data_IF_859261699100
#
_entry.id   IF_859261699100
#
_cell.length_a   1.000
_cell.length_b   1.000
_cell.length_c   1.000
_cell.angle_alpha   90.00
_cell.angle_beta   90.00
_cell.angle_gamma   90.00
#
_symmetry.space_group_name_H-M   'P 1'
#
loop_
_entity.id
_entity.type
_entity.pdbx_description
1 polymer ?
#
# COMPACT_ATOMS: atom_id res chain seq x y z
N UNK A 1 -9.68 0.51 -1.38
CA UNK A 1 -8.16 0.22 -1.79
C UNK A 1 -7.51 -1.06 -2.08
N UNK A 2 -7.42 -2.00 -0.81
CA UNK A 2 -7.41 -3.36 -1.00
C UNK A 2 -7.90 -4.11 -2.28
N UNK A 3 -9.11 -3.69 -2.64
CA UNK A 3 -9.52 -4.20 -3.44
C UNK A 3 -9.15 -4.02 -5.07
N UNK A 4 -8.76 -3.18 -5.00
CA UNK A 4 -8.41 -2.00 -6.89
C UNK A 4 -7.16 -3.05 -6.45
N UNK A 5 -6.15 -3.06 -5.54
CA UNK A 5 -5.00 -3.56 -5.76
C UNK A 5 -4.78 -5.40 -6.07
N UNK A 6 -5.84 -5.85 -5.41
CA UNK A 6 -6.23 -7.48 -5.56
C UNK A 6 -6.68 -7.68 -7.08
N UNK A 7 -7.27 -7.11 -7.23
CA UNK A 7 -8.19 -7.26 -8.74
C UNK A 7 -7.83 -6.92 -10.24
N UNK A 8 -7.31 -5.48 -9.87
CA UNK A 8 -6.43 -4.91 -11.12
C UNK A 8 -4.79 -5.10 -11.10
N UNK A 9 -4.36 -5.03 -10.41
CA UNK A 9 -2.65 -4.72 -10.27
C UNK A 9 -2.11 -6.40 -9.73
N UNK A 10 -2.24 -6.63 -8.98
CA UNK A 10 -1.88 -7.80 -8.61
C UNK A 10 -1.79 -8.86 -9.76
N UNK A 11 -2.92 -9.71 -10.53
CA UNK A 11 -3.19 -9.91 -11.73
C UNK A 11 -2.07 -9.94 -12.63
N UNK A 12 -1.79 -8.25 -12.70
CA UNK A 12 -0.80 -8.25 -13.71
C UNK A 12 0.33 -8.27 -13.36
N UNK A 13 0.80 -8.50 -12.23
CA UNK A 13 2.35 -8.15 -11.59
C UNK A 13 2.20 -10.12 -11.68
N UNK A 14 2.05 -10.73 -11.22
CA UNK A 14 1.98 -12.09 -10.98
C UNK A 14 3.65 -12.67 -10.34
N UNK A 15 3.32 -11.83 -9.07
CA UNK A 15 5.01 -12.47 -8.62
C UNK A 15 4.67 -13.20 -7.40
N UNK A 16 5.60 -14.22 -7.07
CA UNK A 16 5.19 -15.50 -5.96
C UNK A 16 5.61 -14.18 -4.93
N UNK A 17 5.60 -15.00 -3.94
CA UNK A 17 6.21 -14.18 -2.60
C UNK A 17 7.37 -14.60 -2.39
N UNK A 18 8.20 -14.02 -1.44
CA UNK A 18 9.62 -14.77 -0.49
C UNK A 18 9.31 -15.92 -0.24
N UNK A 19 10.89 -17.20 -0.85
CA UNK A 19 10.74 -18.26 0.16
C UNK A 19 11.47 -17.76 1.33
N UNK A 20 10.91 -17.85 2.85
CA UNK A 20 11.66 -17.74 3.76
C UNK A 20 12.76 -19.01 3.74
N UNK A 21 12.99 -19.81 3.63
CA UNK A 21 13.57 -20.81 3.83
C UNK A 21 14.87 -20.21 2.60
N UNK A 22 14.58 -19.90 1.95
CA UNK A 22 16.17 -19.17 0.89
C UNK A 22 16.36 -18.04 1.63
N UNK A 23 15.79 -17.25 2.07
CA UNK A 23 16.26 -15.98 2.12
C UNK A 23 16.53 -15.58 3.74
N UNK A 24 16.50 -17.20 4.44
CA UNK A 24 17.00 -17.11 6.03
C UNK A 24 16.06 -16.60 6.74
N UNK A 25 14.42 -16.54 6.76
CA UNK A 25 13.86 -15.26 7.62
C UNK A 25 13.37 -15.87 8.62
N UNK A 26 13.97 -15.27 10.13
CA UNK A 26 13.84 -16.11 11.69
C UNK A 26 12.19 -16.39 11.63
N UNK A 27 11.99 -17.63 12.09
CA UNK A 27 10.74 -18.05 12.53
C UNK A 27 9.83 -17.09 13.29
N UNK A 28 10.97 -16.57 14.28
CA UNK A 28 9.94 -15.34 15.50
C UNK A 28 9.79 -14.26 14.75
N UNK A 29 9.82 -14.12 13.37
CA UNK A 29 9.71 -12.64 12.07
C UNK A 29 8.75 -13.22 11.23
N UNK A 30 8.28 -14.47 11.06
CA UNK A 30 7.64 -15.06 10.64
C UNK A 30 5.74 -14.56 11.08
N UNK A 31 5.03 -14.04 9.82
CA UNK A 31 3.32 -14.11 10.07
C UNK A 31 2.81 -15.27 8.89
N UNK A 32 1.39 -15.52 9.14
CA UNK A 32 0.91 -16.33 7.85
C UNK A 32 1.12 -16.05 6.57
N UNK A 33 1.76 -16.76 5.83
CA UNK A 33 2.06 -16.45 4.66
C UNK A 33 0.60 -16.22 3.67
N UNK A 34 0.06 -14.79 3.35
CA UNK A 34 -0.87 -14.61 2.20
C UNK A 34 -1.08 -15.48 0.93
N UNK A 35 -2.09 -15.71 0.89
CA UNK A 35 -2.18 -16.90 -0.73
C UNK A 35 -2.35 -15.79 -1.87
N UNK A 36 -2.70 -14.58 -2.05
CA UNK A 36 -2.28 -13.74 -2.68
C UNK A 36 -0.84 -13.80 -3.80
N UNK A 37 -0.85 -13.11 -4.77
CA UNK A 37 0.59 -12.86 -5.21
C UNK A 37 0.99 -11.66 -4.88
N UNK A 38 2.59 -11.84 -4.75
CA UNK A 38 3.58 -10.59 -3.61
C UNK A 38 3.08 -9.18 -4.40
N UNK A 39 3.49 -9.34 -5.50
CA UNK A 39 3.47 -7.58 -6.03
C UNK A 39 1.73 -7.09 -6.80
N UNK A 40 1.61 -5.87 -6.27
CA UNK A 40 2.07 -5.12 -5.10
C UNK A 40 1.56 -5.48 -3.95
N UNK A 41 2.18 -5.01 -2.85
CA UNK A 41 2.04 -4.86 -1.46
C UNK A 41 0.67 -4.02 -1.18
N UNK A 42 -0.54 -5.02 -1.21
CA UNK A 42 -1.80 -4.22 -0.80
C UNK A 42 -1.86 -3.83 0.80
N UNK A 43 -1.38 -4.00 1.68
CA UNK A 43 -0.86 -3.46 2.71
C UNK A 43 -0.47 -2.40 2.68
N UNK A 44 0.82 -2.09 1.94
CA UNK A 44 1.44 -0.72 1.66
C UNK A 44 0.66 0.24 1.02
N UNK A 45 0.30 -0.08 -0.35
CA UNK A 45 -0.72 0.36 -1.03
C UNK A 45 -1.77 1.11 -0.36
N UNK A 46 -2.31 0.37 0.26
CA UNK A 46 -4.00 0.62 1.33
C UNK A 46 -3.38 1.78 2.44
N UNK A 47 -2.23 1.44 3.11
CA UNK A 47 -1.21 2.63 4.21
C UNK A 47 -1.02 3.89 3.44
N UNK A 48 -0.82 3.91 2.24
CA UNK A 48 -0.45 5.71 1.46
C UNK A 48 -1.40 6.17 0.98
N UNK A 49 -2.47 5.23 0.80
CA UNK A 49 -3.52 5.42 -0.04
C UNK A 49 -4.44 6.55 0.95
N UNK A 50 -4.50 5.86 2.29
CA UNK A 50 -4.76 6.26 3.62
C UNK A 50 -4.28 7.65 3.72
N UNK A 51 -3.14 7.51 4.23
CA UNK A 51 -2.59 8.77 4.63
C UNK A 51 -2.40 10.11 3.45
N UNK A 52 -2.53 9.80 2.13
CA UNK A 52 -2.10 10.84 1.08
C UNK A 52 -3.64 11.01 0.88
N UNK A 53 -4.53 10.49 0.87
CA UNK A 53 -6.44 10.83 0.98
C UNK A 53 -6.53 11.71 2.20
N UNK A 54 -6.25 11.63 3.95
CA UNK A 54 -6.12 12.08 4.86
C UNK A 54 -5.12 13.41 4.93
N UNK A 55 -4.22 13.52 4.51
CA UNK A 55 -3.31 14.76 3.72
C UNK A 55 -3.66 15.53 3.36
N UNK A 56 -4.42 14.95 2.62
CA UNK A 56 -4.72 16.02 0.81
C UNK A 56 -5.93 17.00 1.75
N UNK A 57 -6.60 16.22 2.58
CA UNK A 57 -7.83 17.03 3.67
C UNK A 57 -7.04 17.82 5.04
N UNK A 58 -6.08 17.01 5.49
CA UNK A 58 -5.54 17.63 7.01
C UNK A 58 -4.44 17.46 6.94
N UNK A 59 -3.36 18.36 6.47
CA UNK A 59 -1.99 18.45 5.92
C UNK A 59 -1.28 18.26 7.19
N UNK A 60 -1.55 18.53 8.38
CA UNK A 60 -0.60 18.08 9.63
C UNK A 60 -0.81 17.07 10.45
N UNK A 61 -1.75 15.73 9.82
CA UNK A 61 -1.87 14.36 9.84
C UNK A 61 -0.67 14.05 8.76
N UNK A 62 -0.27 14.39 7.65
CA UNK A 62 0.11 13.85 6.33
C UNK A 62 1.99 12.89 6.93
N UNK A 63 2.93 14.08 8.10
CA UNK A 63 3.81 13.63 8.57
C UNK A 63 3.67 12.49 9.43
N UNK A 64 2.74 12.52 10.81
CA UNK A 64 2.37 10.88 11.65
C UNK A 64 2.02 10.01 10.90
N UNK A 65 1.21 10.13 9.97
CA UNK A 65 0.60 9.09 9.04
C UNK A 65 1.54 8.53 7.73
N UNK A 66 2.57 9.34 7.62
CA UNK A 66 3.52 8.87 6.59
C UNK A 66 4.78 7.95 7.27
N UNK A 67 4.94 8.35 8.18
CA UNK A 67 5.67 7.69 9.11
C UNK A 67 5.34 6.12 9.69
N UNK A 68 3.84 6.14 10.05
CA UNK A 68 3.08 4.81 10.43
C UNK A 68 2.89 4.31 9.20
N UNK A 69 2.55 4.89 7.80
CA UNK A 69 2.52 3.97 6.88
C UNK A 69 4.01 2.64 6.25
N UNK A 70 4.85 3.83 6.26
CA UNK A 70 5.89 3.70 5.66
C UNK A 70 6.69 2.54 7.01
N UNK A 71 6.20 2.24 8.19
CA UNK A 71 6.15 1.17 8.97
C UNK A 71 5.70 -0.09 8.57
N UNK A 72 4.20 0.41 8.11
CA UNK A 72 3.50 -0.91 7.91
C UNK A 72 4.20 -1.57 6.40
N UNK A 73 4.57 -0.79 5.52
CA UNK A 73 5.07 -1.11 4.31
C UNK A 73 6.62 -2.09 4.62
N UNK A 74 7.20 -1.43 5.68
CA UNK A 74 8.63 -1.95 6.20
C UNK A 74 8.09 -3.27 7.21
N UNK A 75 7.21 -3.57 7.12
CA UNK A 75 6.75 -5.01 8.55
C UNK A 75 6.38 -5.77 7.45
N UNK A 76 5.86 -5.26 6.25
CA UNK A 76 5.48 -6.56 5.04
C UNK A 76 7.29 -7.61 4.78
N UNK A 77 8.28 -6.67 4.32
CA UNK A 77 9.65 -6.87 4.05
C UNK A 77 9.93 -7.91 5.23
N UNK A 78 10.58 -7.20 6.35
CA UNK A 78 10.82 -7.88 7.93
C UNK A 78 9.86 -9.09 7.72
N UNK A 79 8.87 -9.33 7.84
CA UNK A 79 8.15 -10.49 8.03
C UNK A 79 8.07 -11.82 6.84
N UNK A 80 8.85 -11.23 5.82
CA UNK A 80 9.48 -12.18 4.85
C UNK A 80 8.27 -12.40 3.59
N UNK A 81 7.01 -11.70 4.03
CA UNK A 81 5.78 -11.96 2.81
C UNK A 81 5.78 -11.21 1.49
N UNK A 82 6.78 -10.22 1.79
CA UNK A 82 7.12 -9.72 0.18
C UNK A 82 8.31 -9.07 -0.22
N UNK A 83 9.00 -9.09 -1.26
CA UNK A 83 9.85 -8.17 -1.41
C UNK A 83 10.14 -6.95 -1.29
N UNK A 84 11.34 -5.87 -1.29
CA UNK A 84 10.98 -4.91 -0.70
C UNK A 84 10.47 -4.13 -2.26
N UNK A 85 11.13 -4.32 -3.73
CA UNK A 85 10.02 -3.66 -4.48
C UNK A 85 8.50 -4.15 -4.47
N UNK A 86 7.90 -4.69 -3.80
CA UNK A 86 6.75 -4.79 -3.80
C UNK A 86 6.39 -3.97 -3.20
N UNK A 87 6.78 -4.13 -1.68
CA UNK A 87 6.33 -2.53 -1.11
C UNK A 87 6.10 -1.46 -1.43
N UNK A 88 7.34 -1.03 -2.14
CA UNK A 88 7.46 0.13 -3.00
C UNK A 88 6.64 0.56 -3.84
N UNK A 89 5.90 -0.46 -4.96
CA UNK A 89 5.01 -0.62 -5.74
C UNK A 89 3.53 -0.48 -5.27
N UNK A 90 3.41 -1.18 -4.22
CA UNK A 90 1.82 -0.95 -3.08
C UNK A 90 2.33 0.62 -3.02
N UNK A 91 3.47 1.25 -2.32
CA UNK A 91 3.46 2.43 -1.79
C UNK A 91 3.05 3.51 -2.34
N UNK A 92 3.36 3.33 -3.83
CA UNK A 92 3.30 4.32 -5.33
C UNK A 92 2.06 4.30 -5.62
N UNK A 93 1.60 3.02 -5.97
CA UNK A 93 0.19 2.90 -6.22
C UNK A 93 -0.84 3.39 -5.62
N UNK A 94 -0.96 3.48 -4.01
CA UNK A 94 -1.54 3.62 -3.37
C UNK A 94 -1.45 5.29 -2.82
N UNK A 95 -0.29 6.13 -2.77
CA UNK A 95 -0.11 7.52 -3.51
C UNK A 95 -0.71 7.67 -3.98
N UNK A 96 -0.44 7.43 -5.76
CA UNK A 96 -1.17 7.57 -6.59
C UNK A 96 -3.15 7.54 -6.49
N UNK A 97 -3.34 6.69 -6.39
CA UNK A 97 -4.75 6.35 -5.64
C UNK A 97 -5.41 7.60 -4.97
N UNK A 98 -4.82 7.49 -4.21
CA UNK A 98 -5.33 8.66 -3.01
C UNK A 98 -5.24 9.71 -3.74
N UNK A 99 -4.26 10.55 -4.27
CA UNK A 99 -4.10 11.69 -5.48
C UNK A 99 -5.55 11.60 -6.25
N UNK A 100 -6.19 10.94 -7.04
CA UNK A 100 -6.38 10.74 -7.90
C UNK A 100 -8.25 10.72 -6.85
N UNK A 101 -8.56 10.38 -5.47
CA UNK A 101 -9.47 10.44 -4.86
C UNK A 101 -9.41 11.81 -4.00
N UNK A 102 -8.31 12.47 -4.08
CA UNK A 102 -8.94 14.13 -3.51
C UNK A 102 -8.63 14.78 -4.46
N UNK A 103 -8.32 14.96 -5.83
CA UNK A 103 -8.27 15.59 -6.97
C UNK A 103 -9.65 15.12 -7.38
N UNK A 104 -10.97 14.26 -7.23
CA UNK A 104 -12.13 14.15 -7.66
C UNK A 104 -13.25 14.76 -6.32
N UNK A 105 -12.88 14.50 -4.86
CA UNK A 105 -13.38 15.75 -4.10
C UNK A 105 -13.90 17.13 -4.35
N UNK A 106 -12.16 17.53 -4.54
CA UNK A 106 -12.18 19.04 -4.87
C UNK A 106 -12.85 19.35 -6.34
N UNK A 107 -13.35 18.07 -7.46
CA UNK A 107 -13.68 18.88 -8.42
C UNK A 107 -14.95 18.68 -7.77
N UNK A 108 -15.61 17.66 -7.22
CA UNK A 108 -17.02 17.87 -6.66
C UNK A 108 -17.66 18.97 -5.84
N UNK A 109 -16.48 19.38 -5.25
CA UNK A 109 -16.79 20.50 -4.26
C UNK A 109 -16.72 21.70 -4.87
N UNK A 110 -16.28 22.18 -6.01
CA UNK A 110 -16.52 22.91 -6.83
C UNK A 110 -16.83 22.98 -8.10
N UNK A 111 -18.21 22.17 -8.22
CA UNK A 111 -19.31 22.16 -9.20
C UNK A 111 -20.33 22.81 -8.57
N UNK A 112 -20.82 24.08 -9.38
CA UNK A 112 -22.00 24.60 -8.91
C UNK A 112 -23.60 23.92 -8.57
N UNK A 113 -23.79 24.21 -7.41
CA UNK A 113 -25.43 23.62 -7.37
C UNK A 113 -26.25 24.15 -8.11
N UNK A 114 -26.69 23.32 -8.81
CA UNK A 114 -28.16 23.96 -10.08
C UNK A 114 -29.19 23.52 -9.47
#
# INVERSE_FOLDING_TARGET
MRAVVNLVLKPLGHRRRPDRGTYAVPVTRQVDMPRSTSWPSGHAASAFAFTTGVGGVWPGAGIPLSVIASLVAYSRVHTGVHYPSDAIAGALSGMALGQLVVAGSRRRRQRPRR
#
